data_IF_345419286310
#
_entry.id   IF_345419286310
#
_cell.length_a   1.000
_cell.length_b   1.000
_cell.length_c   1.000
_cell.angle_alpha   90.00
_cell.angle_beta   90.00
_cell.angle_gamma   90.00
#
_symmetry.space_group_name_H-M   'P 1'
#
loop_
_entity.id
_entity.type
_entity.pdbx_description
1 polymer ?
#
# COMPACT_ATOMS: atom_id res chain seq x y z
N UNK A 1 21.02 -3.39 -2.94
CA UNK A 1 21.86 -3.18 -2.38
C UNK A 1 21.40 -1.49 -1.02
N UNK A 2 20.78 -1.19 -1.87
CA UNK A 2 19.85 -0.19 -1.29
C UNK A 2 19.65 -0.14 -0.12
N UNK A 3 18.33 -1.07 -0.34
CA UNK A 3 17.34 -2.00 0.55
C UNK A 3 17.89 -2.88 2.01
N UNK A 4 18.68 -3.23 1.47
CA UNK A 4 19.92 -3.40 2.61
C UNK A 4 20.38 -2.69 3.49
N UNK A 5 20.74 -1.67 2.90
CA UNK A 5 21.59 -0.44 3.92
C UNK A 5 20.34 0.03 4.30
N UNK A 6 18.64 0.21 4.07
CA UNK A 6 18.01 1.02 4.83
C UNK A 6 17.35 -0.51 5.98
N UNK A 7 17.35 -1.67 5.46
CA UNK A 7 17.33 -2.33 6.66
C UNK A 7 18.46 -2.59 7.86
N UNK A 8 19.50 -2.53 7.36
CA UNK A 8 20.57 -1.73 8.34
C UNK A 8 20.63 -0.89 9.59
N UNK A 9 20.06 0.17 8.99
CA UNK A 9 20.09 1.32 10.00
C UNK A 9 18.49 1.03 10.67
N UNK A 10 18.11 0.56 10.34
CA UNK A 10 16.34 0.53 11.29
C UNK A 10 15.40 0.93 10.40
N UNK A 11 15.31 0.85 9.05
CA UNK A 11 14.46 1.73 8.38
C UNK A 11 13.20 0.71 7.51
N UNK A 12 13.79 -0.12 7.60
CA UNK A 12 12.57 -1.31 6.97
C UNK A 12 11.36 -1.79 8.21
N UNK A 13 10.37 -2.27 7.81
CA UNK A 13 9.19 -2.40 8.65
C UNK A 13 8.73 -3.58 7.98
N UNK A 14 7.85 -4.83 8.43
CA UNK A 14 7.21 -5.68 7.77
C UNK A 14 5.85 -5.23 7.87
N UNK A 15 4.89 -5.22 7.09
CA UNK A 15 3.41 -4.43 7.35
C UNK A 15 2.62 -5.76 7.07
N UNK A 16 1.34 -6.69 8.00
CA UNK A 16 1.03 -7.57 8.25
C UNK A 16 -0.17 -7.05 7.33
N UNK A 17 -0.74 -8.29 6.91
CA UNK A 17 -1.68 -8.41 5.92
C UNK A 17 -3.20 -7.66 7.40
N UNK A 18 -3.18 -7.85 8.23
CA UNK A 18 -4.22 -7.55 9.85
C UNK A 18 -3.62 -6.93 10.44
N UNK A 19 -4.47 -5.56 11.36
CA UNK A 19 -3.52 -5.13 12.37
C UNK A 19 -4.11 -5.78 13.64
N UNK A 20 -3.60 -5.87 14.70
CA UNK A 20 -3.78 -5.52 16.20
C UNK A 20 -4.96 -5.73 16.56
N UNK A 21 -5.66 -4.55 15.88
CA UNK A 21 -6.89 -4.86 16.39
C UNK A 21 -8.50 -5.99 15.40
N UNK A 22 -7.49 -6.41 14.52
CA UNK A 22 -7.92 -7.76 13.95
C UNK A 22 -8.34 -8.88 14.63
N UNK A 23 -9.72 -9.16 14.43
CA UNK A 23 -9.79 -10.71 15.10
C UNK A 23 -9.35 -11.52 14.96
N UNK A 24 -8.84 -11.76 13.73
CA UNK A 24 -7.59 -12.75 13.50
C UNK A 24 -6.67 -12.07 13.00
N UNK A 25 -6.05 -11.02 13.81
CA UNK A 25 -4.43 -11.05 13.90
C UNK A 25 -3.39 -12.13 14.27
N UNK A 26 -4.14 -13.21 14.96
CA UNK A 26 -3.04 -14.09 15.31
C UNK A 26 -2.57 -15.26 14.07
N UNK A 27 -3.74 -15.02 13.12
CA UNK A 27 -3.25 -15.15 11.42
C UNK A 27 -2.57 -14.49 10.57
N UNK A 28 -2.17 -13.20 11.14
CA UNK A 28 -1.60 -12.27 10.24
C UNK A 28 -0.50 -12.80 9.26
N UNK A 29 -0.17 -12.27 8.21
CA UNK A 29 0.91 -12.83 7.55
C UNK A 29 1.69 -11.62 6.80
N UNK A 30 2.90 -11.57 6.66
CA UNK A 30 3.60 -10.66 6.25
C UNK A 30 2.94 -10.42 4.60
N UNK A 31 2.99 -9.41 4.23
CA UNK A 31 1.88 -9.09 3.01
C UNK A 31 2.52 -7.36 2.45
N UNK A 32 3.69 -6.70 2.98
CA UNK A 32 4.24 -5.82 2.18
C UNK A 32 5.48 -5.73 3.59
N UNK A 33 7.06 -5.63 2.70
CA UNK A 33 8.24 -4.88 3.34
C UNK A 33 8.08 -3.24 2.88
N UNK A 34 8.14 -2.18 3.87
CA UNK A 34 8.09 -1.32 3.97
C UNK A 34 9.11 -0.55 4.50
N UNK A 35 10.13 0.19 3.48
CA UNK A 35 11.04 0.64 3.80
C UNK A 35 11.17 2.69 3.64
N UNK A 36 11.43 3.13 4.50
CA UNK A 36 11.52 4.41 4.69
C UNK A 36 12.39 5.47 4.30
N UNK A 37 12.43 5.91 3.58
CA UNK A 37 13.53 6.60 2.30
C UNK A 37 13.90 7.87 3.07
N UNK A 38 12.56 9.19 3.69
CA UNK A 38 12.38 9.95 3.99
C UNK A 38 12.11 9.96 5.80
N UNK A 39 10.99 10.11 5.86
CA UNK A 39 10.52 9.59 7.69
C UNK A 39 10.02 8.40 8.24
N UNK A 40 10.76 8.33 8.69
CA UNK A 40 10.75 6.97 9.39
C UNK A 40 9.14 7.46 10.25
N UNK A 41 9.37 8.10 11.52
CA UNK A 41 8.03 8.69 11.89
C UNK A 41 7.72 9.63 11.72
N UNK A 42 6.55 10.20 10.35
CA UNK A 42 6.46 11.20 10.35
C UNK A 42 5.31 11.69 10.72
N UNK A 43 5.24 13.13 10.97
CA UNK A 43 4.18 13.88 11.64
C UNK A 43 2.98 14.41 10.88
N UNK A 44 1.58 14.52 11.31
CA UNK A 44 0.70 14.71 10.39
C UNK A 44 0.89 15.77 10.32
N UNK A 45 1.20 17.07 10.23
CA UNK A 45 1.49 18.48 9.88
C UNK A 45 2.54 18.21 8.56
N UNK A 46 3.66 17.49 8.73
CA UNK A 46 4.46 17.03 7.31
C UNK A 46 3.71 16.65 6.00
N UNK A 47 3.43 17.92 4.97
CA UNK A 47 2.77 16.95 3.86
C UNK A 47 3.38 16.00 3.24
N UNK A 48 4.69 15.62 3.24
CA UNK A 48 4.90 14.22 2.31
C UNK A 48 5.57 13.09 2.85
N UNK A 49 5.81 11.68 2.50
CA UNK A 49 6.65 10.99 3.05
C UNK A 49 7.10 10.01 1.18
N UNK A 50 8.43 9.54 1.51
CA UNK A 50 8.79 8.76 0.64
C UNK A 50 9.33 7.07 0.71
N UNK A 51 9.12 6.38 0.29
CA UNK A 51 8.86 5.33 0.70
C UNK A 51 8.80 4.37 -0.50
N UNK A 52 9.74 3.20 0.35
CA UNK A 52 9.60 1.74 -1.28
C UNK A 52 9.16 0.31 -0.62
N UNK A 53 7.76 0.34 -0.72
CA UNK A 53 7.51 -0.92 -0.58
C UNK A 53 7.74 -2.12 -1.68
N UNK A 54 8.46 -3.28 -1.16
CA UNK A 54 8.01 -4.47 -1.81
C UNK A 54 7.20 -5.26 -1.89
N UNK A 55 6.03 -5.65 -2.21
CA UNK A 55 5.06 -6.17 -2.19
C UNK A 55 5.53 -7.70 -1.89
N UNK A 56 4.31 -8.38 -1.17
CA UNK A 56 5.23 -10.16 -0.69
C UNK A 56 3.89 -10.55 -1.36
N UNK A 57 2.44 -10.15 -1.05
CA UNK A 57 1.03 -10.60 -1.05
C UNK A 57 0.24 -10.30 -1.56
N UNK A 58 -0.97 -10.65 -2.68
CA UNK A 58 -2.32 -9.53 -2.90
C UNK A 58 -2.76 -9.11 -1.88
N UNK A 59 -3.67 -7.83 -2.21
CA UNK A 59 -4.63 -7.15 -1.12
C UNK A 59 -5.25 -8.08 -0.67
N UNK A 60 -5.44 -7.83 0.73
CA UNK A 60 -6.72 -9.07 1.14
C UNK A 60 -7.80 -8.78 1.08
N UNK A 61 -8.37 -9.68 1.08
CA UNK A 61 -9.79 -10.15 1.04
C UNK A 61 -10.58 -9.68 -0.60
N UNK A 62 -11.72 -9.82 -0.56
CA UNK A 62 -12.34 -9.56 -2.16
C UNK A 62 -12.46 -7.93 -2.37
N UNK A 63 -11.92 -7.14 -1.31
CA UNK A 63 -12.60 -5.40 -1.69
C UNK A 63 -11.50 -4.90 -2.74
N UNK A 64 -11.80 -3.82 -2.51
CA UNK A 64 -11.21 -2.56 -2.40
C UNK A 64 -10.32 -1.67 -1.55
N UNK A 65 -9.71 -1.35 -1.32
CA UNK A 65 -9.47 0.21 -0.41
C UNK A 65 -8.81 0.68 -0.55
N UNK A 66 -8.66 2.30 -0.02
CA UNK A 66 -7.98 4.13 -0.01
C UNK A 66 -7.62 4.16 1.03
N UNK A 67 -6.69 5.11 0.87
CA UNK A 67 -5.91 5.28 1.72
C UNK A 67 -6.02 6.97 2.44
N UNK A 68 -5.14 6.86 3.48
CA UNK A 68 -5.65 8.45 4.20
C UNK A 68 -4.84 9.54 3.78
N UNK A 69 -4.52 9.42 2.46
CA UNK A 69 -3.65 10.52 1.88
C UNK A 69 -3.47 9.99 0.38
N UNK A 70 -3.53 11.28 -0.87
CA UNK A 70 -3.39 11.18 -1.86
C UNK A 70 -1.77 10.63 -1.92
N UNK A 71 -1.45 9.55 -3.46
CA UNK A 71 -0.06 9.68 -3.13
C UNK A 71 0.14 9.43 -4.73
N UNK A 72 1.48 9.06 -4.91
CA UNK A 72 2.03 8.50 -6.64
C UNK A 72 2.43 7.46 -5.95
N UNK A 73 2.44 6.48 -6.94
CA UNK A 73 3.01 5.24 -6.96
C UNK A 73 4.28 5.18 -8.70
N UNK A 74 5.42 4.57 -8.13
CA UNK A 74 6.07 4.78 -9.70
C UNK A 74 6.39 2.90 -9.16
N UNK A 75 6.28 1.91 -10.56
CA UNK A 75 6.69 0.93 -10.43
C UNK A 75 8.33 0.57 -10.67
N UNK A 76 8.96 0.24 -10.14
CA UNK A 76 10.59 0.18 -10.23
C UNK A 76 10.78 -1.18 -10.73
N UNK A 77 10.15 -2.20 -10.20
CA UNK A 77 10.52 -3.47 -10.41
C UNK A 77 9.28 -4.72 -10.49
N UNK A 78 9.05 -5.85 -11.39
CA UNK A 78 8.00 -6.76 -11.39
C UNK A 78 6.63 -6.11 -12.25
N UNK A 79 6.04 -5.24 -11.51
CA UNK A 79 4.67 -4.73 -12.27
C UNK A 79 3.41 -5.89 -11.59
N UNK A 80 2.03 -5.13 -11.19
CA UNK A 80 1.09 -6.20 -10.94
C UNK A 80 -0.06 -5.21 -11.33
N UNK A 81 -1.41 -6.24 -11.01
CA UNK A 81 -2.08 -6.08 -11.77
C UNK A 81 -2.74 -4.75 -10.53
N UNK A 82 -3.98 -3.97 -11.28
CA UNK A 82 -4.49 -2.82 -10.33
C UNK A 82 -5.95 -2.86 -10.91
N UNK A 83 -7.22 -3.06 -9.83
CA UNK A 83 -8.05 -2.95 -9.73
C UNK A 83 -8.82 -1.48 -9.59
N UNK A 84 -9.45 -1.22 -10.11
CA UNK A 84 -10.78 0.17 -10.16
C UNK A 84 -11.75 0.45 -10.60
N UNK A 85 -12.27 0.91 -10.25
CA UNK A 85 -13.75 1.15 -10.40
C UNK A 85 -14.26 1.56 -11.80
N UNK A 86 -13.26 1.52 -13.06
CA UNK A 86 -13.26 1.34 -14.31
C UNK A 86 -12.71 -0.11 -14.78
N UNK A 87 -12.16 -1.00 -14.17
CA UNK A 87 -12.02 -2.00 -14.77
C UNK A 87 -10.05 -2.78 -14.02
N UNK A 88 -9.54 -3.40 -14.71
CA UNK A 88 -8.53 -4.33 -13.93
C UNK A 88 -7.49 -3.65 -14.83
N UNK A 89 -6.37 -3.29 -14.73
CA UNK A 89 -4.86 -3.02 -15.15
C UNK A 89 -3.70 -3.13 -14.99
N UNK A 90 -3.25 -3.73 -15.89
CA UNK A 90 -1.67 -4.17 -15.99
C UNK A 90 -0.87 -3.41 -15.48
N UNK A 91 -0.24 -2.84 -14.91
CA UNK A 91 0.97 -1.42 -14.10
C UNK A 91 2.17 -2.02 -14.42
N UNK A 92 2.97 -1.92 -15.51
CA UNK A 92 4.72 -2.61 -15.80
C UNK A 92 5.26 -1.83 -14.96
N UNK A 93 6.45 -2.40 -14.67
CA UNK A 93 7.99 -1.28 -14.34
C UNK A 93 7.55 -0.05 -15.21
N UNK A 94 8.06 1.21 -14.53
CA UNK A 94 7.96 2.45 -15.28
C UNK A 94 6.61 2.88 -15.46
N UNK A 95 5.96 2.14 -14.71
CA UNK A 95 4.60 2.68 -14.70
C UNK A 95 4.57 3.74 -13.48
N UNK A 96 3.45 5.20 -13.50
CA UNK A 96 3.53 6.02 -12.66
C UNK A 96 1.78 6.62 -12.85
N UNK A 97 1.72 6.36 -11.08
CA UNK A 97 0.08 6.65 -11.26
C UNK A 97 -0.10 7.45 -9.84
N UNK A 98 -0.83 8.44 -10.23
CA UNK A 98 -1.42 9.33 -9.12
C UNK A 98 -2.87 8.35 -8.19
N UNK A 99 -2.72 8.48 -7.05
CA UNK A 99 -4.28 8.40 -6.74
C UNK A 99 -4.35 9.16 -5.34
N UNK A 100 -6.05 9.98 -5.87
CA UNK A 100 -6.19 10.56 -4.59
C UNK A 100 -6.60 9.76 -3.28
N UNK A 101 -7.08 10.32 -2.47
CA UNK A 101 -7.33 9.85 -1.17
C UNK A 101 -8.31 9.00 -0.68
N UNK A 102 -9.45 9.40 -1.96
CA UNK A 102 -10.65 8.72 -2.15
C UNK A 102 -10.50 7.67 -3.12
N UNK A 103 -9.80 7.58 -3.94
CA UNK A 103 -10.04 6.69 -4.98
C UNK A 103 -9.53 5.01 -4.21
N UNK A 104 -10.37 4.36 -4.73
CA UNK A 104 -10.48 2.83 -4.30
C UNK A 104 -10.30 2.18 -5.48
N UNK A 105 -9.42 1.01 -4.77
CA UNK A 105 -8.35 0.11 -5.70
C UNK A 105 -7.93 -1.08 -4.97
N UNK A 106 -7.60 -2.37 -5.54
CA UNK A 106 -7.13 -3.46 -5.62
C UNK A 106 -5.85 -3.56 -5.68
N UNK A 107 -4.68 -4.15 -5.56
CA UNK A 107 -3.43 -4.95 -6.34
C UNK A 107 -3.20 -6.51 -5.69
N UNK A 108 -3.33 -7.01 -6.55
CA UNK A 108 -2.73 -8.27 -7.07
C UNK A 108 -1.37 -8.37 -7.59
N UNK A 109 -0.55 -9.39 -7.44
CA UNK A 109 0.47 -9.90 -7.83
C UNK A 109 0.26 -10.99 -9.01
N UNK A 110 1.26 -10.85 -10.16
CA UNK A 110 1.50 -12.35 -10.54
C UNK A 110 2.30 -12.75 -10.23
N UNK A 111 1.99 -14.31 -10.01
CA UNK A 111 2.39 -15.40 -9.12
C UNK A 111 4.24 -15.51 -9.21
N UNK A 112 4.55 -15.65 -8.11
CA UNK A 112 6.10 -15.49 -7.45
C UNK A 112 6.52 -13.96 -8.08
N UNK A 113 6.09 -13.18 -8.11
CA UNK A 113 6.69 -11.64 -8.08
C UNK A 113 6.46 -11.39 -6.83
N UNK A 114 7.47 -10.51 -6.83
CA UNK A 114 7.69 -9.77 -5.47
C UNK A 114 7.83 -7.59 -6.17
N UNK A 115 6.99 -7.19 -6.62
CA UNK A 115 6.96 -6.15 -7.38
C UNK A 115 7.47 -4.99 -6.02
N UNK A 116 8.05 -3.77 -6.39
CA UNK A 116 8.92 -2.81 -6.13
C UNK A 116 8.59 -1.43 -6.01
N UNK A 117 8.11 -0.63 -5.65
CA UNK A 117 7.45 0.44 -5.80
C UNK A 117 8.19 1.83 -5.42
N UNK A 118 8.39 2.75 -5.42
CA UNK A 118 8.33 3.69 -4.97
C UNK A 118 7.24 4.43 -4.70
N UNK A 119 7.04 5.17 -3.39
CA UNK A 119 5.60 5.65 -3.23
C UNK A 119 5.76 7.02 -2.00
N UNK A 120 5.21 7.60 -2.67
CA UNK A 120 5.65 9.42 -2.62
C UNK A 120 3.69 9.90 -1.95
N UNK A 121 3.86 9.48 -0.67
CA UNK A 121 2.73 9.72 0.07
C UNK A 121 2.44 11.45 -0.08
N UNK A 122 1.01 12.20 0.20
CA UNK A 122 0.76 13.57 0.47
C UNK A 122 -0.18 13.78 1.79
N UNK A 123 -0.46 14.61 1.54
CA UNK A 123 -0.96 15.22 3.12
C UNK A 123 -2.27 14.36 3.48
N UNK A 124 -1.92 14.50 4.84
CA UNK A 124 -3.09 13.51 5.78
C UNK A 124 -4.42 14.50 5.67
N UNK A 125 -5.58 13.56 5.51
CA UNK A 125 -7.07 14.47 6.12
C UNK A 125 -7.78 14.61 5.03
N UNK A 126 -7.32 14.42 3.83
CA UNK A 126 -7.98 14.38 2.35
C UNK A 126 -8.99 13.55 2.32
N UNK A 127 -8.86 12.39 2.69
CA UNK A 127 -9.74 11.41 2.52
C UNK A 127 -11.67 11.66 2.90
N UNK A 128 -12.26 11.62 2.20
CA UNK A 128 -13.66 11.81 2.67
C UNK A 128 -14.17 10.26 2.70
N UNK A 129 -14.82 10.38 4.13
CA UNK A 129 -15.70 9.09 4.91
C UNK A 129 -14.64 8.00 5.54
N UNK A 130 -15.15 7.02 5.81
CA UNK A 130 -14.43 5.86 6.60
C UNK A 130 -13.06 5.46 5.61
N UNK A 131 -12.11 5.17 5.91
CA UNK A 131 -10.74 3.87 5.76
C UNK A 131 -11.85 2.50 5.67
N UNK A 132 -11.48 2.23 4.37
CA UNK A 132 -11.93 0.29 3.64
C UNK A 132 -10.56 -0.22 5.01
N UNK A 133 -10.77 -0.88 5.26
CA UNK A 133 -9.65 -1.98 5.86
C UNK A 133 -9.76 -2.88 5.32
N UNK A 134 -8.44 -3.37 4.57
CA UNK A 134 -7.76 -4.61 3.93
C UNK A 134 -9.39 -5.86 4.31
N UNK A 135 -10.33 -5.45 2.63
CA UNK A 135 -10.82 -6.68 3.12
C UNK A 135 -11.92 -6.71 3.55
N UNK A 136 -11.99 -6.41 5.29
CA UNK A 136 -12.72 -5.45 5.96
C UNK A 136 -13.79 -4.46 5.37
N UNK A 137 -14.12 -5.00 4.34
CA UNK A 137 -15.45 -4.83 3.96
C UNK A 137 -16.17 -3.48 3.93
N UNK A 138 -15.60 -2.96 2.50
CA UNK A 138 -16.19 -2.01 1.89
C UNK A 138 -17.72 -2.64 1.83
N UNK A 139 -18.12 -3.84 1.27
CA UNK A 139 -19.28 -4.71 1.56
C UNK A 139 -20.15 -4.36 2.65
N UNK A 140 -19.32 -4.77 3.82
CA UNK A 140 -20.03 -4.52 5.04
C UNK A 140 -20.40 -3.34 5.57
N UNK A 141 -20.35 -2.07 5.06
CA UNK A 141 -20.38 -1.34 5.39
C UNK A 141 -21.47 -0.56 4.51
N UNK A 142 -21.85 -1.27 3.44
CA UNK A 142 -23.30 -1.16 2.73
C UNK A 142 -24.66 -1.84 2.84
N UNK A 143 -24.62 -2.49 4.06
CA UNK A 143 -25.66 -2.40 4.75
C UNK A 143 -25.86 -1.90 5.98
#
# INVERSE_FOLDING_TARGET
>A
MFLKFLEKIGRKKVVLDRGPSHPKYHEAKPWMNRYYVLLRHRPKWFPFNILIHEMLADDHGDGVHNHTFPYITIILRGGYWETLSTGKFWRPPGYIGFRSANNLHRVDLKPGTKPLTLFISGPFGLRKGPRSEYGIDFKSKKN
#
